data_IF_587003276981
#
_entry.id   IF_587003276981
#
_cell.length_a   1.000
_cell.length_b   1.000
_cell.length_c   1.000
_cell.angle_alpha   90.00
_cell.angle_beta   90.00
_cell.angle_gamma   90.00
#
_symmetry.space_group_name_H-M   'P 1'
#
loop_
_entity.id
_entity.type
_entity.pdbx_description
1 polymer ?
#
# COMPACT_ATOMS: atom_id res chain seq x y z
N UNK A 1 16.18 23.43 56.99
CA UNK A 1 17.08 23.95 56.45
C UNK A 1 16.48 24.26 55.24
N UNK A 2 15.70 25.71 55.04
CA UNK A 2 15.85 26.55 54.11
C UNK A 2 16.39 26.05 52.76
N UNK A 3 15.99 25.72 51.81
CA UNK A 3 14.66 27.22 50.87
C UNK A 3 15.92 28.00 49.94
N UNK A 4 14.57 27.93 48.70
CA UNK A 4 14.39 29.06 47.77
C UNK A 4 15.89 29.38 46.61
N UNK A 5 16.08 29.60 45.42
CA UNK A 5 14.68 30.42 44.62
C UNK A 5 15.09 29.79 43.20
N UNK A 6 14.02 29.39 42.12
CA UNK A 6 12.82 30.13 42.06
C UNK A 6 12.59 30.94 40.39
N UNK A 7 12.31 31.16 40.40
CA UNK A 7 11.26 31.62 38.99
C UNK A 7 11.24 31.53 37.77
N UNK A 8 9.94 31.04 37.31
CA UNK A 8 8.74 31.77 36.70
C UNK A 8 9.11 32.42 35.51
N UNK A 9 8.05 32.20 34.62
CA UNK A 9 6.63 32.87 33.80
C UNK A 9 6.57 32.04 32.86
N UNK A 10 5.64 31.25 32.86
CA UNK A 10 3.69 32.15 32.13
C UNK A 10 3.31 32.42 31.04
N UNK A 11 2.50 31.47 30.68
CA UNK A 11 1.57 32.08 29.55
C UNK A 11 1.44 30.57 28.28
N UNK A 12 0.92 29.35 28.02
CA UNK A 12 -0.91 29.81 28.15
C UNK A 12 -1.34 30.22 26.42
N UNK A 13 -2.00 29.22 26.16
CA UNK A 13 -2.84 29.56 25.11
C UNK A 13 -2.55 29.08 23.44
N UNK A 14 -3.27 28.27 22.90
CA UNK A 14 -3.51 28.38 21.36
C UNK A 14 -2.93 27.30 20.54
N UNK A 15 -3.35 26.38 20.66
CA UNK A 15 -4.46 25.35 19.72
C UNK A 15 -4.30 26.32 18.71
N UNK A 16 -3.83 26.59 17.68
CA UNK A 16 -4.02 27.52 16.58
C UNK A 16 -3.08 27.47 15.49
N UNK A 17 -1.85 26.68 15.42
CA UNK A 17 -0.92 26.74 14.52
C UNK A 17 -0.57 25.64 13.49
N UNK A 18 -1.80 25.27 12.70
CA UNK A 18 -1.70 24.29 11.49
C UNK A 18 -2.41 25.05 10.35
N UNK A 19 -2.95 26.33 10.77
CA UNK A 19 -3.74 26.76 10.00
C UNK A 19 -3.16 28.33 9.38
N UNK A 20 -2.06 27.84 8.92
CA UNK A 20 -1.09 29.16 8.44
C UNK A 20 -0.27 28.34 6.81
N UNK A 21 -1.34 29.00 6.35
CA UNK A 21 -0.88 29.30 4.56
C UNK A 21 -2.54 29.23 3.75
N UNK A 22 -2.94 29.91 4.21
CA UNK A 22 -4.59 30.01 3.20
C UNK A 22 -4.86 31.30 3.13
N UNK A 23 -4.03 32.39 3.57
CA UNK A 23 -4.05 33.48 3.31
C UNK A 23 -3.45 34.82 2.76
N UNK A 24 -4.13 35.25 1.39
CA UNK A 24 -3.46 36.10 0.82
C UNK A 24 -2.36 35.65 -0.54
N UNK A 25 -3.38 35.23 -1.58
CA UNK A 25 -2.95 35.89 -2.95
C UNK A 25 -4.34 36.23 -3.65
N UNK A 26 -4.56 37.65 -4.37
CA UNK A 26 -5.43 38.56 -4.64
C UNK A 26 -5.57 37.65 -6.08
N UNK A 27 -6.59 37.72 -5.72
CA UNK A 27 -7.93 37.37 -6.87
C UNK A 27 -8.36 39.01 -7.63
N UNK A 28 -7.40 39.57 -8.35
CA UNK A 28 -8.18 40.47 -8.87
C UNK A 28 -9.74 39.91 -10.05
N UNK A 29 -10.68 39.92 -9.33
CA UNK A 29 -11.59 39.93 -10.40
C UNK A 29 -11.93 41.34 -11.32
N UNK A 30 -11.86 41.08 -12.70
CA UNK A 30 -12.17 41.97 -13.92
C UNK A 30 -13.88 42.11 -13.54
N UNK A 31 -14.32 42.74 -13.19
CA UNK A 31 -15.75 43.48 -13.31
C UNK A 31 -15.86 43.85 -15.12
N UNK A 32 -16.24 43.17 -15.25
CA UNK A 32 -17.07 43.29 -17.16
C UNK A 32 -18.07 43.89 -16.59
N UNK A 33 -18.42 44.68 -18.07
CA UNK A 33 -19.29 46.20 -17.86
C UNK A 33 -20.52 45.66 -18.22
N UNK A 34 -21.86 45.84 -17.77
CA UNK A 34 -22.97 45.93 -17.97
C UNK A 34 -23.31 45.57 -19.60
N UNK A 35 -23.48 44.37 -19.72
CA UNK A 35 -23.72 43.71 -21.51
C UNK A 35 -25.34 43.73 -21.93
N UNK A 36 -25.88 45.10 -22.30
CA UNK A 36 -27.26 45.58 -22.33
C UNK A 36 -27.67 43.99 -23.41
N UNK A 37 -29.13 43.87 -22.97
CA UNK A 37 -29.58 42.51 -23.90
C UNK A 37 -29.27 42.17 -24.79
N UNK A 38 -28.44 40.93 -25.58
CA UNK A 38 -28.37 40.06 -26.83
C UNK A 38 -27.56 39.26 -26.85
N UNK A 39 -27.61 37.74 -26.04
CA UNK A 39 -26.96 36.77 -26.34
C UNK A 39 -27.14 35.90 -24.85
N UNK A 40 -28.62 35.45 -24.25
CA UNK A 40 -28.81 34.19 -23.72
C UNK A 40 -28.21 32.69 -23.79
N UNK A 41 -27.31 32.96 -25.14
CA UNK A 41 -26.87 31.79 -25.65
C UNK A 41 -25.50 31.10 -24.91
N UNK A 42 -24.75 32.35 -24.41
CA UNK A 42 -23.41 31.79 -24.12
C UNK A 42 -23.51 31.83 -23.05
N UNK A 43 -24.15 31.45 -22.32
CA UNK A 43 -24.18 31.61 -20.27
C UNK A 43 -24.49 30.04 -20.16
N UNK A 44 -24.76 29.45 -21.20
CA UNK A 44 -25.03 27.89 -20.89
C UNK A 44 -23.48 27.12 -20.96
N UNK A 45 -22.50 27.54 -21.22
CA UNK A 45 -21.41 26.99 -22.02
C UNK A 45 -20.44 26.69 -20.10
N UNK A 46 -20.08 28.20 -19.80
CA UNK A 46 -19.35 28.38 -18.65
C UNK A 46 -19.84 27.63 -17.37
N UNK A 47 -20.72 26.94 -17.19
CA UNK A 47 -21.21 26.19 -16.02
C UNK A 47 -20.73 24.68 -15.98
N UNK A 48 -20.46 24.18 -16.83
CA UNK A 48 -20.15 22.70 -16.61
C UNK A 48 -18.62 22.30 -16.40
N UNK A 49 -17.61 23.80 -16.89
CA UNK A 49 -16.34 23.31 -16.48
C UNK A 49 -16.18 23.74 -15.18
N UNK A 50 -16.53 24.72 -14.36
CA UNK A 50 -16.28 24.78 -12.98
C UNK A 50 -16.65 23.69 -11.92
N UNK A 51 -17.66 22.62 -13.08
CA UNK A 51 -18.18 21.47 -12.03
C UNK A 51 -17.30 20.90 -11.89
N UNK A 52 -16.31 20.32 -12.81
CA UNK A 52 -15.50 19.57 -13.48
C UNK A 52 -14.44 19.77 -12.24
N UNK A 53 -13.74 20.83 -12.08
CA UNK A 53 -12.82 21.18 -11.00
C UNK A 53 -13.31 20.77 -9.66
N UNK A 54 -14.54 20.99 -9.15
CA UNK A 54 -14.91 20.94 -7.66
C UNK A 54 -15.07 19.05 -7.47
N UNK A 55 -15.41 18.13 -8.47
CA UNK A 55 -14.46 17.43 -7.88
C UNK A 55 -13.33 16.20 -8.23
N UNK A 56 -12.61 16.68 -8.78
CA UNK A 56 -11.22 16.68 -8.13
C UNK A 56 -10.19 17.17 -7.37
N UNK A 57 -10.74 17.58 -6.56
CA UNK A 57 -10.22 18.62 -4.92
C UNK A 57 -10.79 17.45 -4.29
N UNK A 58 -11.26 16.51 -4.05
CA UNK A 58 -11.73 15.40 -2.91
C UNK A 58 -11.24 14.24 -3.14
N UNK A 59 -10.08 14.32 -3.61
CA UNK A 59 -9.16 12.82 -3.57
C UNK A 59 -8.04 13.37 -2.56
N UNK A 60 -8.59 13.01 -1.57
CA UNK A 60 -7.33 12.97 -0.22
C UNK A 60 -6.29 11.45 -0.98
N UNK A 61 -5.25 12.09 -0.44
CA UNK A 61 -4.37 10.84 -0.84
C UNK A 61 -4.82 9.18 0.24
N UNK A 62 -4.89 8.45 0.15
CA UNK A 62 -5.21 7.13 0.52
C UNK A 62 -4.16 6.94 1.07
N UNK A 63 -4.18 7.07 2.84
CA UNK A 63 -2.92 6.73 3.38
C UNK A 63 -2.66 5.24 3.04
N UNK A 64 -3.09 4.17 2.79
CA UNK A 64 -2.56 2.73 2.25
C UNK A 64 -1.82 2.58 1.25
N UNK A 65 -1.95 3.76 -0.11
CA UNK A 65 -1.68 3.44 -1.00
C UNK A 65 -0.18 2.67 -0.87
N UNK A 66 0.48 3.64 -0.27
CA UNK A 66 1.96 3.30 -0.38
C UNK A 66 1.96 1.78 0.22
N UNK A 67 1.35 1.74 1.08
CA UNK A 67 1.23 -0.10 1.77
C UNK A 67 0.76 -0.65 1.07
N UNK A 68 -0.23 -0.43 -0.06
CA UNK A 68 -0.34 -1.48 -1.43
C UNK A 68 0.28 -1.54 -2.48
N UNK A 69 1.52 -1.06 -2.66
CA UNK A 69 2.65 -1.04 -3.61
C UNK A 69 3.54 -1.46 -2.91
N UNK A 70 3.89 -1.65 -1.71
CA UNK A 70 4.79 -2.56 -1.17
C UNK A 70 4.11 -4.08 -0.85
N UNK A 71 2.54 -4.30 -0.69
CA UNK A 71 2.38 -5.32 -0.86
C UNK A 71 2.31 -6.28 -2.25
N UNK A 72 2.09 -5.42 -3.04
CA UNK A 72 2.15 -6.18 -4.59
C UNK A 72 3.58 -6.47 -4.62
N UNK A 73 4.55 -5.80 -4.41
CA UNK A 73 6.19 -5.85 -4.73
C UNK A 73 6.46 -6.80 -3.96
N UNK A 74 5.81 -6.81 -2.57
CA UNK A 74 6.54 -8.21 -1.84
C UNK A 74 6.35 -9.57 -2.02
N UNK A 75 4.30 -9.54 -3.04
CA UNK A 75 4.20 -10.63 -3.50
C UNK A 75 4.75 -11.26 -4.87
N UNK A 76 5.17 -10.40 -5.23
CA UNK A 76 5.87 -10.29 -6.73
C UNK A 76 7.21 -11.15 -6.76
N UNK A 77 8.04 -10.57 -5.74
CA UNK A 77 9.28 -11.25 -5.07
C UNK A 77 8.97 -12.60 -4.64
N UNK A 78 7.87 -12.62 -3.64
CA UNK A 78 8.01 -14.20 -3.23
C UNK A 78 7.63 -14.98 -4.58
N UNK A 79 6.69 -14.71 -5.30
CA UNK A 79 6.24 -15.16 -6.54
C UNK A 79 7.41 -15.71 -7.36
N UNK A 80 8.48 -14.87 -7.79
CA UNK A 80 9.31 -14.95 -8.72
C UNK A 80 10.57 -16.18 -7.29
N UNK A 81 10.84 -16.11 -6.06
CA UNK A 81 11.44 -16.45 -5.42
C UNK A 81 10.95 -18.09 -5.85
N UNK A 82 9.78 -18.44 -5.95
CA UNK A 82 9.30 -20.14 -5.91
C UNK A 82 9.26 -20.35 -7.47
N UNK A 83 8.90 -19.43 -8.58
CA UNK A 83 9.11 -19.59 -9.75
C UNK A 83 10.44 -20.12 -10.20
N UNK A 84 12.18 -19.47 -9.27
CA UNK A 84 12.92 -19.61 -9.64
C UNK A 84 13.31 -21.48 -8.78
N UNK A 85 12.25 -22.00 -8.14
CA UNK A 85 12.60 -23.38 -7.72
C UNK A 85 12.20 -24.51 -9.43
N UNK A 86 11.63 -23.56 -10.11
CA UNK A 86 11.48 -24.09 -11.93
C UNK A 86 12.67 -24.08 -12.27
N UNK A 87 13.71 -23.37 -12.44
CA UNK A 87 14.40 -22.71 -13.07
C UNK A 87 15.72 -23.59 -12.88
N UNK A 88 16.01 -23.63 -11.16
CA UNK A 88 16.88 -23.61 -10.74
C UNK A 88 17.21 -24.92 -9.91
N UNK A 89 18.08 -25.89 -10.06
CA UNK A 89 17.68 -27.29 -9.50
C UNK A 89 18.65 -26.76 -8.18
N UNK A 90 19.63 -26.24 -7.55
CA UNK A 90 19.72 -25.97 -6.39
C UNK A 90 18.25 -25.29 -5.78
N UNK A 91 18.12 -24.29 -5.35
CA UNK A 91 16.93 -23.93 -5.23
C UNK A 91 15.44 -24.63 -5.28
N UNK A 92 15.12 -25.73 -5.76
CA UNK A 92 14.14 -26.77 -6.13
C UNK A 92 15.26 -27.72 -5.14
N UNK A 93 16.12 -28.02 -4.78
CA UNK A 93 16.53 -28.92 -3.89
C UNK A 93 16.57 -28.53 -2.48
N UNK A 94 16.70 -27.14 -2.50
CA UNK A 94 16.00 -26.70 -1.11
C UNK A 94 15.31 -26.55 -0.88
N UNK A 95 14.49 -26.17 -1.38
CA UNK A 95 13.01 -26.33 -0.97
C UNK A 95 12.23 -27.78 -0.68
N UNK A 96 12.75 -28.62 -1.32
CA UNK A 96 12.54 -30.11 -0.91
C UNK A 96 12.93 -30.75 0.07
N UNK A 97 14.44 -30.47 0.25
CA UNK A 97 15.09 -31.27 1.44
C UNK A 97 14.40 -30.08 2.96
N UNK A 98 14.22 -28.85 2.77
CA UNK A 98 13.22 -28.01 3.84
C UNK A 98 11.80 -28.76 3.56
N UNK A 99 11.44 -28.73 3.00
CA UNK A 99 9.84 -29.81 2.92
C UNK A 99 10.14 -31.40 3.33
N UNK A 100 10.90 -32.33 3.12
CA UNK A 100 10.75 -33.38 4.06
C UNK A 100 11.57 -33.19 5.10
N UNK A 101 11.55 -32.10 6.21
CA UNK A 101 12.17 -31.89 7.33
C UNK A 101 10.86 -30.77 8.43
N UNK A 102 9.72 -31.08 7.14
CA UNK A 102 8.23 -30.73 7.62
C UNK A 102 8.26 -29.13 8.00
N UNK A 103 9.08 -28.85 6.70
CA UNK A 103 9.42 -27.53 6.40
C UNK A 103 7.66 -26.84 5.66
N UNK A 104 7.54 -25.36 5.38
CA UNK A 104 6.25 -25.40 4.47
C UNK A 104 6.96 -24.28 3.36
N UNK A 105 5.82 -23.47 2.77
CA UNK A 105 6.24 -22.26 1.57
C UNK A 105 6.45 -21.31 2.41
N UNK A 106 6.02 -20.91 3.72
CA UNK A 106 6.48 -19.86 4.27
C UNK A 106 7.53 -19.78 5.04
N UNK A 107 8.14 -21.13 4.68
CA UNK A 107 9.62 -21.14 5.51
C UNK A 107 10.44 -20.98 4.47
N UNK A 108 10.43 -21.24 3.40
CA UNK A 108 11.18 -21.08 2.59
C UNK A 108 11.58 -19.64 1.93
N UNK A 109 10.33 -18.97 2.24
CA UNK A 109 10.21 -17.79 1.62
C UNK A 109 10.85 -16.63 2.45
N UNK A 110 10.10 -17.01 3.87
CA UNK A 110 11.22 -16.13 4.80
C UNK A 110 13.17 -16.52 5.39
N UNK A 111 13.62 -17.81 4.66
CA UNK A 111 14.56 -17.79 4.69
C UNK A 111 15.79 -17.18 3.62
N UNK A 112 14.40 -16.96 2.34
CA UNK A 112 15.11 -16.81 0.91
C UNK A 112 15.05 -15.36 0.94
N UNK A 113 14.26 -14.85 1.76
CA UNK A 113 14.21 -13.26 1.30
C UNK A 113 15.77 -12.09 2.27
N UNK A 114 16.09 -11.95 1.25
CA UNK A 114 17.30 -11.27 1.74
C UNK A 114 16.92 -9.58 2.80
N UNK A 115 15.88 -9.08 2.35
CA UNK A 115 15.68 -8.07 3.61
C UNK A 115 13.99 -8.36 3.82
N UNK A 116 13.67 -8.33 5.50
CA UNK A 116 12.42 -8.47 5.44
C UNK A 116 11.66 -7.19 5.76
N UNK A 117 12.06 -6.02 4.95
CA UNK A 117 11.95 -4.48 5.22
C UNK A 117 10.37 -4.49 4.53
N UNK A 118 10.22 -4.95 3.47
CA UNK A 118 8.86 -4.27 2.61
C UNK A 118 7.38 -4.98 3.17
N UNK A 119 7.63 -5.70 3.91
CA UNK A 119 6.38 -6.04 4.52
C UNK A 119 6.52 -7.28 5.60
N UNK A 120 5.87 -6.89 7.27
CA UNK A 120 6.55 -7.37 8.27
C UNK A 120 5.63 -9.22 8.55
N UNK A 121 4.68 -9.05 7.61
CA UNK A 121 4.07 -9.78 8.13
C UNK A 121 3.64 -11.17 6.86
N UNK A 122 4.58 -12.25 7.20
CA UNK A 122 4.04 -13.41 6.48
C UNK A 122 3.67 -14.74 6.97
N UNK A 123 2.58 -15.30 6.55
CA UNK A 123 1.96 -16.37 7.09
C UNK A 123 1.23 -17.58 6.13
N UNK A 124 0.93 -18.80 6.73
CA UNK A 124 0.85 -20.24 5.98
C UNK A 124 -0.80 -20.02 6.00
N UNK A 125 -1.47 -20.24 4.73
CA UNK A 125 -2.63 -20.96 4.66
C UNK A 125 -3.71 -19.61 4.97
N UNK A 126 -3.88 -18.30 5.74
CA UNK A 126 -4.89 -17.77 5.84
C UNK A 126 -4.52 -16.36 6.78
N UNK A 127 -5.15 -15.51 6.52
CA UNK A 127 -4.74 -13.88 6.85
C UNK A 127 -5.03 -14.25 8.03
N UNK A 128 -4.04 -13.93 9.33
CA UNK A 128 -4.65 -13.48 11.11
C UNK A 128 -4.88 -11.69 11.27
N UNK A 129 -4.16 -10.91 10.26
CA UNK A 129 -3.61 -10.11 9.95
C UNK A 129 -4.00 -9.14 8.77
N UNK A 130 -3.89 -7.78 8.75
CA UNK A 130 -3.99 -6.98 7.92
C UNK A 130 -2.25 -6.88 7.24
N UNK A 131 -2.59 -6.35 6.19
CA UNK A 131 -1.00 -5.56 5.53
C UNK A 131 0.06 -7.22 5.66
N UNK A 132 -0.84 -8.52 5.27
CA UNK A 132 0.27 -10.06 5.19
C UNK A 132 0.23 -10.51 4.04
N UNK A 133 1.32 -10.98 3.66
CA UNK A 133 1.58 -12.10 2.49
C UNK A 133 1.43 -13.28 3.32
N UNK A 134 0.36 -14.03 2.68
CA UNK A 134 0.45 -15.36 2.57
C UNK A 134 0.31 -16.42 1.25
N UNK A 135 1.12 -17.42 2.14
CA UNK A 135 1.69 -18.67 1.34
C UNK A 135 0.52 -19.97 1.52
N UNK A 136 0.00 -20.69 0.42
CA UNK A 136 -1.03 -21.57 0.68
C UNK A 136 -0.48 -22.68 -0.36
N UNK A 137 -1.02 -23.86 -0.19
CA UNK A 137 -0.99 -24.96 -1.26
C UNK A 137 -2.20 -24.40 -2.44
N UNK A 138 -1.55 -24.23 -3.94
CA UNK A 138 -2.35 -23.92 -5.14
C UNK A 138 -3.18 -25.20 -5.54
N UNK A 139 -4.22 -24.63 -6.62
CA UNK A 139 -4.55 -25.92 -6.99
C UNK A 139 -4.21 -27.00 -7.89
N UNK A 140 -3.15 -27.26 -8.41
CA UNK A 140 -2.43 -28.43 -8.69
C UNK A 140 -1.17 -28.69 -7.70
N UNK A 141 -0.87 -30.08 -7.31
CA UNK A 141 0.48 -30.88 -6.35
C UNK A 141 1.39 -30.16 -6.27
N UNK A 142 1.65 -29.21 -7.35
CA UNK A 142 3.15 -28.59 -7.66
C UNK A 142 3.15 -27.02 -7.65
N UNK A 143 1.25 -26.32 -7.18
CA UNK A 143 1.68 -25.17 -7.27
C UNK A 143 1.34 -25.00 -5.97
N UNK A 144 2.08 -23.32 -5.51
CA UNK A 144 1.83 -22.66 -4.59
C UNK A 144 1.01 -21.30 -4.78
N UNK A 145 -0.33 -20.78 -4.17
CA UNK A 145 -0.78 -19.71 -4.01
C UNK A 145 -0.04 -18.79 -3.29
N UNK A 146 0.56 -17.47 -3.67
CA UNK A 146 0.90 -16.13 -2.78
C UNK A 146 -0.22 -15.51 -3.17
N UNK A 147 -0.58 -14.70 -1.89
CA UNK A 147 -1.76 -13.57 -2.08
C UNK A 147 -0.85 -12.14 -0.86
N UNK A 148 -1.38 -11.21 -1.34
CA UNK A 148 -1.33 -10.74 -0.39
C UNK A 148 -2.48 -9.35 -0.15
N UNK A 149 -2.97 -9.46 1.46
CA UNK A 149 -3.59 -8.85 1.84
C UNK A 149 -3.80 -7.49 2.87
N UNK A 150 -4.59 -6.84 2.47
CA UNK A 150 -4.40 -5.64 2.94
C UNK A 150 -5.21 -4.84 4.02
N UNK A 151 -6.02 -3.61 4.05
CA UNK A 151 -6.71 -3.61 5.36
C UNK A 151 -7.50 -4.62 5.84
N UNK A 152 -8.13 -5.16 5.01
CA UNK A 152 -9.46 -6.25 5.03
C UNK A 152 -8.38 -7.33 4.81
N UNK A 153 -8.84 -8.35 5.19
CA UNK A 153 -8.53 -9.63 4.94
C UNK A 153 -9.70 -10.60 4.79
N UNK A 154 -10.90 -10.84 4.20
CA UNK A 154 -11.94 -10.86 3.53
C UNK A 154 -11.75 -11.71 1.81
N UNK A 155 -10.29 -10.69 1.21
CA UNK A 155 -10.31 -10.96 -0.06
C UNK A 155 -9.19 -10.26 -0.37
N UNK A 156 -7.80 -10.83 -0.80
CA UNK A 156 -6.76 -10.43 -1.19
C UNK A 156 -6.80 -9.48 -2.09
N UNK A 157 -5.72 -8.61 -1.72
CA UNK A 157 -5.68 -7.13 -2.94
C UNK A 157 -4.95 -7.75 -3.94
N UNK A 158 -3.97 -9.18 -4.16
CA UNK A 158 -2.84 -9.42 -5.25
C UNK A 158 -3.04 -11.04 -4.97
N UNK A 159 -3.53 -11.71 -6.16
CA UNK A 159 -2.70 -12.62 -5.42
C UNK A 159 -2.37 -13.44 -7.01
N UNK A 160 -1.14 -14.39 -6.84
CA UNK A 160 -0.16 -15.35 -7.96
C UNK A 160 -0.14 -16.68 -7.40
N UNK A 161 -0.23 -17.42 -8.87
CA UNK A 161 -0.13 -18.98 -8.23
C UNK A 161 1.42 -18.84 -9.31
N UNK A 162 2.34 -19.51 -8.43
CA UNK A 162 3.65 -20.28 -9.18
C UNK A 162 3.91 -21.38 -8.97
N UNK A 163 4.46 -22.20 -9.85
CA UNK A 163 5.08 -23.35 -10.36
C UNK A 163 6.21 -24.04 -9.59
N UNK A 164 6.38 -25.35 -8.78
CA UNK A 164 7.30 -25.65 -7.92
C UNK A 164 8.23 -26.11 -9.01
N UNK A 165 9.23 -26.52 -8.94
CA UNK A 165 9.89 -27.36 -9.87
C UNK A 165 9.75 -29.37 -9.53
N UNK A 166 9.56 -30.21 -10.17
CA UNK A 166 9.80 -31.10 -10.02
C UNK A 166 10.54 -31.89 -9.27
N UNK A 167 10.48 -32.60 -8.25
CA UNK A 167 11.73 -33.19 -7.37
C UNK A 167 12.67 -34.11 -8.31
N UNK A 168 13.81 -33.68 -8.54
CA UNK A 168 14.68 -34.45 -9.18
C UNK A 168 15.41 -35.46 -8.66
N UNK A 169 15.45 -36.93 -8.57
CA UNK A 169 15.33 -37.94 -8.02
C UNK A 169 16.97 -38.15 -8.17
N UNK A 170 17.94 -37.91 -7.41
CA UNK A 170 19.05 -38.25 -7.59
C UNK A 170 19.59 -39.84 -7.31
#
# INVERSE_FOLDING_TARGET
MKDVAGSDCNHNESSSDMIALARAVHIRLYIYPPVRERNLTMIRMTLPLLTACVLLACSSPNPDAGKTEALKRAVQQAHKLFEMTQADSMANASFYSLHQMGGTGIHYLVASLPDRDVIECYEEGKPKGPWCVVVRNGPGDMDITIEGYGAQTDSPVVSRVARLGEPKRF
#
